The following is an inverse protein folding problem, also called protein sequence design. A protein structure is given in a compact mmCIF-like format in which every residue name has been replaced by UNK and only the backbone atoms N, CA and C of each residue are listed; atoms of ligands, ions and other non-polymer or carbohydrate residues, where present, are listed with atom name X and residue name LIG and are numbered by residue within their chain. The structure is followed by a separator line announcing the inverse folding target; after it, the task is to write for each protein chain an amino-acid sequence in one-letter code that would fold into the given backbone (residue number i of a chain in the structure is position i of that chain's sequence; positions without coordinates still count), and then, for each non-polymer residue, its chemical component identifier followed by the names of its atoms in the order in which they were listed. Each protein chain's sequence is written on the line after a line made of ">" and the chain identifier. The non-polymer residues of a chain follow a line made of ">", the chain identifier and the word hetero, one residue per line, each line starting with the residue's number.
data_IF_386453017434
#
_entry.id   IF_386453017434
#
_cell.length_a   1.000
_cell.length_b   1.000
_cell.length_c   1.000
_cell.angle_alpha   90.00
_cell.angle_beta   90.00
_cell.angle_gamma   90.00
#
_symmetry.space_group_name_H-M   'P 1'
#
loop_
_entity.id
_entity.type
_entity.pdbx_description
1 polymer ?
#
# COMPACT_ATOMS: atom_id res chain seq x y z
N UNK A 1 -12.00 -5.25 11.60
CA UNK A 1 -10.67 -5.64 11.57
C UNK A 1 -10.00 -5.05 9.98
N UNK A 2 -9.23 -4.31 10.58
CA UNK A 2 -8.36 -3.52 9.41
C UNK A 2 -6.83 -4.44 8.59
N UNK A 3 -6.67 -4.82 7.61
CA UNK A 3 -5.84 -5.42 7.23
C UNK A 3 -4.92 -4.61 5.79
N UNK A 4 -3.71 -4.20 6.14
CA UNK A 4 -3.38 -3.43 5.30
C UNK A 4 -2.24 -4.10 4.37
N UNK A 5 -1.72 -4.32 3.19
CA UNK A 5 -0.94 -4.72 2.43
C UNK A 5 0.03 -3.64 1.84
N UNK A 6 1.42 -3.75 2.09
CA UNK A 6 1.90 -3.07 2.07
C UNK A 6 3.30 -3.93 1.25
N UNK A 7 4.21 -2.34 0.25
CA UNK A 7 5.23 -3.22 -0.28
C UNK A 7 5.94 -1.84 -1.21
N UNK A 8 7.34 -2.23 -1.95
CA UNK A 8 7.54 -1.23 -2.95
C UNK A 8 6.73 -1.49 -4.48
N UNK A 9 6.97 -1.09 -5.20
CA UNK A 9 5.97 -0.90 -6.69
C UNK A 9 6.25 -2.17 -7.45
N UNK A 10 5.25 -2.46 -7.99
CA UNK A 10 5.33 -3.90 -8.78
C UNK A 10 5.77 -4.91 -7.71
N UNK A 11 5.56 -4.77 -6.22
CA UNK A 11 5.41 -5.98 -5.41
C UNK A 11 3.99 -6.48 -5.24
N UNK A 12 3.01 -6.75 -6.12
CA UNK A 12 1.66 -7.39 -6.49
C UNK A 12 0.47 -7.05 -5.21
N UNK A 13 1.24 -6.21 -4.96
CA UNK A 13 -0.07 -5.71 -3.59
C UNK A 13 -1.54 -5.78 -4.29
N UNK A 14 -2.04 -4.83 -5.37
CA UNK A 14 -3.65 -5.02 -5.98
C UNK A 14 -3.52 -6.64 -6.00
N UNK A 15 -3.04 -7.16 -6.57
CA UNK A 15 -3.45 -8.48 -6.96
C UNK A 15 -3.38 -9.36 -5.38
N UNK A 16 -2.99 -9.59 -4.96
CA UNK A 16 -2.77 -9.70 -3.28
C UNK A 16 -4.04 -9.47 -2.49
N UNK A 17 -4.44 -8.00 -2.59
CA UNK A 17 -5.77 -7.55 -1.88
C UNK A 17 -6.72 -8.30 -2.57
N UNK A 18 -6.63 -8.44 -4.01
CA UNK A 18 -8.26 -8.45 -4.73
C UNK A 18 -8.07 -10.48 -4.33
N UNK A 19 -6.93 -10.95 -4.18
CA UNK A 19 -7.50 -12.10 -3.91
C UNK A 19 -7.69 -12.11 -2.60
N UNK A 20 -6.77 -11.62 -1.35
CA UNK A 20 -7.91 -11.65 -0.21
C UNK A 20 -9.49 -11.38 -0.22
N UNK A 21 -9.85 -10.48 -0.80
CA UNK A 21 -10.92 -9.70 -0.96
C UNK A 21 -11.99 -11.26 -1.46
N UNK A 22 -11.49 -11.81 -2.35
CA UNK A 22 -12.30 -12.98 -3.33
C UNK A 22 -12.40 -14.33 -2.54
N UNK A 23 -11.39 -14.25 -1.50
CA UNK A 23 -11.06 -15.65 -0.40
C UNK A 23 -11.89 -15.12 0.40
N UNK A 24 -11.72 -14.49 1.01
CA UNK A 24 -12.91 -14.04 2.15
C UNK A 24 -14.29 -14.08 1.89
N UNK A 25 -14.56 -13.43 0.89
CA UNK A 25 -16.08 -12.95 0.49
C UNK A 25 -16.80 -15.06 0.13
N UNK A 26 -16.00 -15.89 -0.78
CA UNK A 26 -15.82 -17.25 -0.64
C UNK A 26 -16.26 -18.04 0.28
N UNK A 27 -16.05 -17.45 1.92
CA UNK A 27 -15.93 -17.77 2.98
C UNK A 27 -17.21 -16.81 3.71
N UNK A 28 -17.80 -16.34 3.14
CA UNK A 28 -19.19 -15.58 3.89
C UNK A 28 -18.42 -14.23 4.77
N UNK A 29 -17.51 -14.08 4.72
CA UNK A 29 -17.34 -12.91 5.57
C UNK A 29 -17.29 -11.74 5.09
N UNK A 30 -18.04 -10.90 5.48
CA UNK A 30 -18.06 -9.30 5.32
C UNK A 30 -16.42 -8.76 4.75
N UNK A 31 -16.41 -8.26 3.51
CA UNK A 31 -15.12 -7.15 3.55
C UNK A 31 -15.64 -6.14 2.21
N UNK A 32 -14.49 -5.02 2.35
CA UNK A 32 -14.11 -3.50 1.47
C UNK A 32 -13.06 -3.52 1.39
N UNK A 33 -12.57 -3.27 -0.03
CA UNK A 33 -11.56 -3.42 -0.38
C UNK A 33 -11.00 -1.83 -0.70
N UNK A 34 -9.97 -1.07 -0.01
CA UNK A 34 -9.78 0.44 -0.61
C UNK A 34 -8.65 0.57 -0.89
N UNK A 35 -8.22 1.00 -2.00
CA UNK A 35 -7.15 1.49 -2.91
C UNK A 35 -6.43 2.95 -2.16
N UNK A 36 -5.09 3.21 -2.13
CA UNK A 36 -4.52 4.23 -1.91
C UNK A 36 -3.21 4.82 -2.41
N UNK A 37 -2.91 5.67 -3.08
CA UNK A 37 -3.89 6.56 -3.38
C UNK A 37 -5.16 6.35 -4.01
N UNK A 38 -6.69 7.06 -3.63
CA UNK A 38 -8.00 6.83 -4.66
C UNK A 38 -8.11 7.54 -5.63
N UNK A 39 -7.33 7.03 -6.76
CA UNK A 39 -7.54 8.37 -8.14
C UNK A 39 -8.69 9.09 -8.82
N UNK A 40 -9.72 8.28 -8.33
CA UNK A 40 -11.24 8.59 -8.31
C UNK A 40 -11.30 9.70 -7.85
N UNK A 41 -10.98 10.30 -6.48
CA UNK A 41 -11.35 11.65 -6.24
C UNK A 41 -10.78 12.92 -6.85
N UNK A 42 -11.08 14.25 -6.66
CA UNK A 42 -10.87 14.87 -6.64
C UNK A 42 -8.99 15.10 -6.62
N UNK A 43 -8.92 15.27 -5.00
CA UNK A 43 -7.28 15.15 -4.74
C UNK A 43 -6.40 14.05 -4.77
N UNK A 44 -7.28 13.03 -5.40
CA UNK A 44 -6.54 11.68 -6.17
C UNK A 44 -6.38 12.14 -7.52
N UNK A 45 -7.00 12.29 -8.30
CA UNK A 45 -6.26 13.01 -9.42
C UNK A 45 -5.05 14.10 -9.23
N UNK A 46 -5.28 15.59 -8.48
CA UNK A 46 -3.99 16.05 -8.52
C UNK A 46 -2.65 15.29 -7.95
N UNK A 47 -2.95 14.18 -7.04
CA UNK A 47 -1.92 13.23 -6.72
C UNK A 47 -1.26 12.35 -8.22
N UNK A 48 -2.49 11.72 -8.56
CA UNK A 48 -1.81 11.13 -10.07
C UNK A 48 -1.28 12.26 -10.97
N UNK A 49 -1.85 13.54 -11.44
CA UNK A 49 -0.99 14.54 -12.06
C UNK A 49 0.46 14.52 -11.27
N UNK A 50 0.68 14.47 -9.73
CA UNK A 50 2.33 14.99 -9.63
C UNK A 50 3.01 13.74 -10.26
N UNK A 51 2.43 12.18 -9.86
CA UNK A 51 3.00 11.00 -10.17
C UNK A 51 3.62 10.82 -11.83
N UNK A 52 1.78 11.44 -12.30
CA UNK A 52 2.87 11.15 -13.71
C UNK A 52 3.75 12.44 -14.05
N UNK A 53 4.26 13.40 -13.49
CA UNK A 53 5.29 14.68 -13.85
C UNK A 53 4.87 15.65 -14.69
N UNK A 54 3.27 15.76 -14.53
CA UNK A 54 2.90 17.13 -15.00
C UNK A 54 2.26 17.82 -14.00
N UNK A 55 2.51 17.77 -12.65
CA UNK A 55 2.34 18.69 -11.64
C UNK A 55 3.62 18.77 -10.71
N UNK A 56 4.14 19.88 -9.86
CA UNK A 56 5.08 20.03 -9.50
C UNK A 56 4.46 20.34 -7.96
N UNK A 57 5.24 19.45 -7.14
CA UNK A 57 4.82 20.03 -5.49
C UNK A 57 5.66 19.89 -4.43
N UNK A 58 6.35 20.51 -3.84
CA UNK A 58 7.30 20.30 -2.39
C UNK A 58 7.09 18.90 -1.76
N UNK A 59 7.64 18.68 -0.83
CA UNK A 59 7.58 17.03 -0.51
C UNK A 59 6.55 17.23 0.76
N UNK A 60 6.40 18.65 1.57
CA UNK A 60 5.33 18.61 2.25
C UNK A 60 4.17 18.46 1.60
N UNK A 61 3.44 19.20 0.51
CA UNK A 61 2.71 19.54 0.42
C UNK A 61 2.02 18.11 -0.28
N UNK A 62 3.14 17.22 -1.12
CA UNK A 62 1.99 15.87 -1.88
C UNK A 62 1.97 14.62 -0.62
N UNK A 63 2.86 14.98 0.59
CA UNK A 63 2.58 14.33 1.58
C UNK A 63 1.04 14.47 2.33
N UNK A 64 1.08 15.59 2.70
CA UNK A 64 -0.43 16.25 2.92
C UNK A 64 -1.25 15.84 2.34
N UNK A 65 -1.41 15.47 0.41
CA UNK A 65 -2.61 15.57 -0.33
C UNK A 65 -2.34 13.96 -0.09
N UNK A 66 -1.63 12.96 -0.22
CA UNK A 66 -1.74 11.72 0.24
C UNK A 66 -2.63 11.20 1.52
N UNK A 67 -2.28 12.36 2.65
CA UNK A 67 -3.26 12.12 4.15
C UNK A 67 -4.23 12.64 4.10
N UNK A 68 -4.87 14.15 2.66
CA UNK A 68 -6.06 14.54 2.95
C UNK A 68 -7.06 13.11 1.90
N UNK A 69 -6.29 12.83 0.95
CA UNK A 69 -6.64 11.65 0.16
C UNK A 69 -7.30 9.69 0.97
N UNK A 70 -6.50 9.83 1.88
CA UNK A 70 -7.27 9.13 2.91
C UNK A 70 -8.38 9.52 3.91
N UNK A 71 -8.13 10.42 4.45
CA UNK A 71 -9.28 11.34 4.85
C UNK A 71 -11.18 11.76 4.82
N UNK A 72 -10.34 11.61 3.02
CA UNK A 72 -11.57 12.09 2.02
C UNK A 72 -12.62 10.54 2.28
N UNK A 73 -11.66 9.53 2.87
CA UNK A 73 -12.41 7.82 3.08
C UNK A 73 -13.01 7.75 4.20
N UNK A 74 -12.36 8.31 4.97
CA UNK A 74 -13.18 8.19 6.71
C UNK A 74 -14.51 7.72 6.83
N UNK A 75 -15.43 8.62 6.51
CA UNK A 75 -17.03 8.03 6.92
C UNK A 75 -17.26 6.75 6.83
N UNK A 76 -16.65 6.79 5.00
CA UNK A 76 -16.82 5.41 4.65
C UNK A 76 -15.96 3.84 4.86
N UNK A 77 -15.16 4.55 5.84
CA UNK A 77 -14.52 3.25 6.60
C UNK A 77 -14.70 2.99 7.51
N UNK A 78 -15.48 3.97 8.47
CA UNK A 78 -15.66 3.95 9.91
C UNK A 78 -17.40 3.04 9.75
N UNK A 79 -18.25 3.63 8.69
CA UNK A 79 -19.60 2.41 8.12
C UNK A 79 -19.36 1.15 7.59
N UNK A 80 -18.10 0.90 7.26
CA UNK A 80 -17.77 -0.49 6.69
C UNK A 80 -17.05 -1.36 8.22
N UNK A 81 -16.48 -0.46 8.74
CA UNK A 81 -16.11 -0.91 10.58
C UNK A 81 -17.53 -1.26 11.36
N UNK A 82 -18.21 -0.44 11.51
CA UNK A 82 -19.56 -0.55 12.29
C UNK A 82 -20.40 -1.92 11.55
N UNK A 83 -20.49 -2.30 10.16
CA UNK A 83 -20.81 -3.09 9.48
C UNK A 83 -20.03 -5.08 10.07
N UNK A 84 -19.60 -4.59 10.68
CA UNK A 84 -18.21 -5.94 10.79
C UNK A 84 -17.30 -6.03 9.93
N UNK A 85 -17.06 -5.57 8.91
CA UNK A 85 -16.38 -5.86 8.04
C UNK A 85 -15.25 -6.04 8.07
N UNK A 86 -14.33 -7.08 7.13
CA UNK A 86 -12.90 -7.03 7.32
C UNK A 86 -12.53 -6.04 6.40
N UNK A 87 -11.77 -4.80 6.64
CA UNK A 87 -11.42 -3.51 5.43
C UNK A 87 -10.14 -4.22 5.09
N UNK A 88 -9.93 -4.34 4.09
CA UNK A 88 -8.33 -4.88 3.27
C UNK A 88 -8.22 -3.33 2.37
N UNK A 89 -6.40 -2.88 2.95
CA UNK A 89 -6.54 -1.93 2.50
C UNK A 89 -5.04 -2.05 1.56
N UNK A 90 -5.00 -1.60 0.12
CA UNK A 90 -4.04 -1.96 -0.69
C UNK A 90 -3.30 -0.82 -0.20
N UNK A 91 -2.18 -0.52 0.14
CA UNK A 91 -1.52 0.82 0.36
C UNK A 91 -2.24 1.52 1.83
N UNK A 92 -2.19 2.46 3.10
CA UNK A 92 -2.31 2.71 3.91
C UNK A 92 -1.21 4.10 4.22
N UNK A 93 -2.02 4.67 5.63
CA UNK A 93 -1.08 5.23 5.86
C UNK A 93 0.50 5.08 6.03
N UNK A 94 0.48 3.60 6.20
CA UNK A 94 2.21 3.07 6.33
C UNK A 94 3.36 3.59 4.96
N UNK A 95 2.62 3.80 4.02
CA UNK A 95 3.08 3.92 2.66
C UNK A 95 3.58 5.62 2.57
N UNK A 96 2.83 6.55 3.21
CA UNK A 96 2.95 7.81 3.27
C UNK A 96 4.20 8.27 4.27
N UNK A 97 4.28 7.31 5.49
CA UNK A 97 5.23 7.50 6.38
C UNK A 97 6.82 6.81 5.53
N UNK A 98 6.73 5.72 5.19
CA UNK A 98 7.50 5.09 3.84
C UNK A 98 8.61 6.31 3.27
N UNK A 99 7.49 6.75 2.29
CA UNK A 99 8.05 7.61 1.38
C UNK A 99 8.13 8.82 1.50
N UNK A 100 7.96 9.72 2.99
CA UNK A 100 8.16 10.88 3.39
C UNK A 100 9.68 10.48 4.31
N UNK A 101 9.57 9.31 5.05
CA UNK A 101 10.98 9.11 5.09
C UNK A 101 12.21 9.33 4.17
N UNK A 102 12.22 8.70 2.92
CA UNK A 102 12.83 8.62 1.87
C UNK A 102 13.07 9.82 1.23
N UNK A 103 12.43 10.87 1.55
CA UNK A 103 12.52 11.78 0.60
C UNK A 103 13.09 12.91 1.98
N UNK A 104 13.49 12.36 3.19
CA UNK A 104 13.92 12.76 4.49
C UNK A 104 13.13 14.00 4.87
N UNK A 105 11.73 13.91 5.46
CA UNK A 105 10.97 14.34 6.01
C UNK A 105 11.32 13.48 7.88
N UNK A 106 10.59 14.45 8.57
CA UNK A 106 10.45 14.01 9.59
C UNK A 106 9.55 12.93 10.49
N UNK A 107 9.92 11.51 10.43
CA UNK A 107 9.03 10.85 10.75
C UNK A 107 7.72 11.38 11.75
N UNK A 108 8.04 11.95 12.84
CA UNK A 108 7.00 12.48 14.04
C UNK A 108 5.75 13.74 13.09
N UNK A 109 6.27 13.89 11.99
CA UNK A 109 5.28 15.04 10.96
C UNK A 109 4.59 14.03 10.34
N UNK A 110 4.98 13.34 9.36
CA UNK A 110 4.24 12.27 9.13
C UNK A 110 3.21 11.82 9.62
N UNK A 111 3.33 10.98 10.89
CA UNK A 111 2.46 10.56 11.28
C UNK A 111 1.75 11.28 12.40
N UNK A 112 1.90 12.80 12.26
CA UNK A 112 0.75 13.30 12.58
C UNK A 112 -0.45 13.76 11.57
N UNK A 113 -0.04 13.95 10.40
CA UNK A 113 -0.98 13.64 9.43
C UNK A 113 -2.09 12.86 9.29
N UNK A 114 -1.82 11.61 9.66
CA UNK A 114 -2.66 10.79 9.93
C UNK A 114 -3.58 10.50 11.26
N UNK A 115 -3.15 11.07 12.39
CA UNK A 115 -3.59 11.08 13.59
C UNK A 115 -5.22 11.15 13.83
N UNK A 116 -5.68 10.22 14.17
CA UNK A 116 -7.74 10.04 14.42
C UNK A 116 -8.02 8.96 12.92
N UNK A 117 -7.63 8.76 12.19
CA UNK A 117 -7.48 7.38 11.05
C UNK A 117 -7.62 6.03 12.08
N UNK A 118 -8.35 5.22 11.79
CA UNK A 118 -8.52 4.29 12.00
C UNK A 118 -7.23 3.29 11.82
N UNK A 119 -6.75 2.57 12.79
CA UNK A 119 -5.42 1.63 13.19
C UNK A 119 -5.46 0.50 12.42
N UNK A 120 -4.23 0.39 11.58
CA UNK A 120 -4.54 -0.95 11.21
C UNK A 120 -4.56 -2.12 12.23
N UNK A 121 -5.00 -3.14 12.16
CA UNK A 121 -5.06 -4.34 13.13
C UNK A 121 -3.64 -5.25 12.89
N UNK A 122 -3.34 -5.73 11.64
CA UNK A 122 -2.58 -6.22 10.53
C UNK A 122 -1.90 -5.48 9.36
N UNK A 123 -0.76 -5.56 9.43
CA UNK A 123 -0.04 -4.87 8.23
C UNK A 123 1.31 -6.11 8.06
N UNK A 124 0.78 -6.14 6.38
CA UNK A 124 1.36 -7.45 5.31
C UNK A 124 2.68 -6.32 4.79
N UNK A 125 3.76 -6.57 4.76
CA UNK A 125 4.33 -5.84 3.45
C UNK A 125 5.03 -7.42 2.58
N UNK A 126 4.69 -7.18 1.41
CA UNK A 126 5.37 -7.59 0.35
C UNK A 126 6.69 -7.32 -0.19
N UNK A 127 7.28 -8.26 0.17
CA UNK A 127 9.05 -7.55 0.41
C UNK A 127 9.42 -8.05 -1.01
N UNK A 128 9.77 -7.84 -1.92
CA UNK A 128 10.36 -8.45 -3.49
C UNK A 128 11.70 -7.19 -3.57
N UNK A 129 12.80 -8.18 -4.29
CA UNK A 129 13.93 -7.90 -4.68
C UNK A 129 13.81 -6.46 -6.01
N UNK A 130 14.96 -5.79 -5.93
CA UNK A 130 14.42 -4.73 -7.19
C UNK A 130 14.62 -5.48 -8.58
N UNK A 131 15.30 -6.36 -8.66
CA UNK A 131 15.25 -7.07 -9.87
C UNK A 131 13.77 -7.84 -10.27
N UNK A 132 13.76 -8.63 -9.60
CA UNK A 132 12.15 -9.42 -9.33
C UNK A 132 11.01 -8.25 -9.62
N UNK A 133 11.12 -6.93 -9.13
CA UNK A 133 10.02 -5.88 -9.33
C UNK A 133 10.18 -5.42 -10.47
N UNK A 134 11.17 -5.43 -11.14
CA UNK A 134 11.44 -4.68 -12.41
C UNK A 134 11.32 -6.04 -13.21
N UNK A 135 11.13 -7.22 -13.14
CA UNK A 135 11.13 -8.17 -14.25
C UNK A 135 9.52 -8.42 -14.53
N UNK A 136 8.73 -7.77 -13.51
CA UNK A 136 7.22 -7.62 -13.39
C UNK A 136 6.48 -6.38 -13.66
N UNK A 137 7.11 -5.52 -13.74
CA UNK A 137 6.73 -4.30 -14.46
C UNK A 137 5.73 -4.58 -15.85
N UNK A 138 4.58 -3.71 -16.04
CA UNK A 138 3.71 -4.21 -16.88
C UNK A 138 4.01 -3.65 -18.15
N UNK A 139 3.93 -4.37 -19.06
CA UNK A 139 4.66 -4.00 -20.38
C UNK A 139 3.37 -3.83 -21.45
N UNK A 140 3.24 -3.24 -22.88
CA UNK A 140 2.24 -2.93 -23.43
C UNK A 140 2.13 -3.64 -24.66
N UNK A 141 1.09 -3.71 -25.74
CA UNK A 141 1.31 -4.79 -26.60
C UNK A 141 2.27 -4.60 -27.24
N UNK A 142 3.55 -3.91 -27.17
CA UNK A 142 4.76 -4.49 -28.26
C UNK A 142 5.81 -4.63 -26.92
N UNK A 143 5.77 -5.28 -26.10
CA UNK A 143 7.05 -5.70 -24.71
C UNK A 143 7.39 -4.51 -24.29
N UNK A 144 7.26 -2.91 -24.61
CA UNK A 144 7.86 -1.97 -23.88
C UNK A 144 7.12 -1.75 -22.30
N UNK A 145 8.20 -1.29 -21.42
CA UNK A 145 7.93 -1.71 -20.19
C UNK A 145 6.57 -0.15 -20.14
N UNK A 146 5.72 -0.25 -19.45
CA UNK A 146 4.66 0.79 -19.15
C UNK A 146 5.09 2.05 -18.11
N UNK A 147 4.88 3.16 -18.52
CA UNK A 147 5.47 4.97 -18.28
C UNK A 147 5.38 4.21 -16.65
N UNK A 148 6.64 4.45 -16.51
CA UNK A 148 6.68 4.35 -14.49
C UNK A 148 6.51 5.49 -13.93
N UNK A 149 6.06 5.49 -12.60
CA UNK A 149 5.82 7.22 -12.34
C UNK A 149 6.99 7.53 -11.26
N UNK A 150 7.09 8.94 -11.18
CA UNK A 150 8.44 9.69 -10.88
C UNK A 150 9.05 9.31 -9.33
N UNK A 151 8.18 8.01 -8.53
CA UNK A 151 8.82 7.37 -7.94
C UNK A 151 9.38 6.30 -8.22
N UNK A 152 9.14 5.56 -9.13
CA UNK A 152 9.34 3.81 -10.22
C UNK A 152 10.72 4.26 -10.56
N UNK A 153 10.69 5.90 -11.19
CA UNK A 153 12.00 5.90 -11.92
C UNK A 153 12.88 6.11 -11.70
N UNK A 154 13.20 6.35 -9.97
CA UNK A 154 14.93 6.48 -9.64
C UNK A 154 15.12 4.54 -9.08
N UNK A 155 15.93 4.33 -9.22
CA UNK A 155 16.65 2.96 -8.34
C UNK A 155 17.17 3.68 -7.08
N UNK A 156 17.68 4.29 -7.05
CA UNK A 156 18.81 5.03 -5.51
C UNK A 156 17.62 5.01 -4.82
N UNK A 157 15.91 5.67 -5.07
CA UNK A 157 15.16 6.12 -4.43
C UNK A 157 14.44 4.77 -4.23
N UNK A 158 14.45 3.75 -4.77
CA UNK A 158 13.40 2.84 -4.76
C UNK A 158 14.06 1.98 -3.88
N UNK A 159 15.34 2.00 -3.75
CA UNK A 159 16.38 1.46 -3.05
C UNK A 159 16.41 1.55 -1.56
N UNK A 160 16.27 3.04 -1.53
CA UNK A 160 16.16 3.84 -0.03
C UNK A 160 14.93 3.38 0.68
N UNK A 161 13.58 2.98 -0.29
CA UNK A 161 12.57 2.73 -0.15
C UNK A 161 12.18 1.24 0.53
N UNK A 162 12.85 0.51 -0.36
CA UNK A 162 12.96 -0.83 0.06
C UNK A 162 13.93 -1.01 1.60
N UNK A 163 14.81 -0.55 1.52
CA UNK A 163 15.36 -0.46 2.88
C UNK A 163 14.40 0.06 4.45
N UNK A 164 14.19 0.87 3.75
CA UNK A 164 12.69 1.72 5.12
C UNK A 164 11.71 0.74 5.32
N UNK A 165 11.11 0.43 4.13
CA UNK A 165 10.12 -0.91 4.12
C UNK A 165 10.35 -2.22 5.30
N UNK A 166 11.76 -2.35 5.20
CA UNK A 166 12.28 -3.72 6.08
C UNK A 166 12.66 -3.16 7.16
N UNK A 167 13.55 -1.83 7.75
CA UNK A 167 13.43 -1.04 8.81
C UNK A 167 12.28 -1.42 9.52
N UNK A 168 11.59 -0.73 8.82
CA UNK A 168 10.16 -0.03 9.84
C UNK A 168 9.49 -1.57 9.77
N UNK A 169 9.25 -2.29 8.77
CA UNK A 169 8.61 -3.32 9.17
C UNK A 169 9.12 -4.61 10.40
N UNK A 170 10.08 -4.72 10.95
CA UNK A 170 10.99 -5.34 11.78
C UNK A 170 10.41 -4.43 13.45
N UNK A 171 11.03 -2.97 12.66
CA UNK A 171 10.74 -2.60 14.10
C UNK A 171 9.30 -2.40 14.61
N UNK A 172 7.97 -2.58 14.08
CA UNK A 172 6.44 -2.19 13.93
C UNK A 172 5.78 -3.57 14.01
N UNK A 173 6.71 -4.72 13.89
CA UNK A 173 6.43 -6.15 14.49
C UNK A 173 5.03 -6.37 12.66
N UNK A 174 5.60 -5.43 11.51
CA UNK A 174 4.59 -6.11 10.77
C UNK A 174 4.72 -7.42 10.17
N UNK A 175 4.48 -8.37 9.44
CA UNK A 175 4.24 -9.29 8.80
C UNK A 175 5.05 -9.57 7.38
N UNK A 176 6.23 -9.58 7.13
CA UNK A 176 6.90 -9.90 5.96
C UNK A 176 6.76 -10.72 5.12
N UNK A 177 6.41 -10.60 3.90
CA UNK A 177 6.77 -12.30 3.28
C UNK A 177 7.33 -12.09 2.02
N UNK A 178 7.45 -12.68 1.67
CA UNK A 178 9.21 -12.69 0.54
C UNK A 178 7.74 -12.79 -0.79
N UNK A 179 7.86 -11.70 -1.85
CA UNK A 179 7.18 -11.88 -2.91
C UNK A 179 8.15 -11.77 -4.01
N UNK A 180 9.15 -12.67 -4.04
CA UNK A 180 9.75 -13.00 -4.89
C UNK A 180 8.95 -14.72 -5.82
N UNK A 181 8.10 -15.36 -4.23
CA UNK A 181 7.81 -16.37 -4.78
C UNK A 181 6.29 -16.31 -6.00
N UNK A 182 6.00 -17.71 -6.30
CA UNK A 182 4.69 -17.38 -6.97
C UNK A 182 3.64 -17.33 -6.69
N UNK A 183 2.72 -16.42 -7.12
CA UNK A 183 1.59 -15.61 -6.74
C UNK A 183 0.92 -16.03 -6.07
N UNK A 184 0.66 -17.65 -6.24
CA UNK A 184 -0.50 -18.46 -5.02
C UNK A 184 0.51 -18.94 -3.68
N UNK A 185 1.56 -19.19 -3.89
CA UNK A 185 2.03 -19.69 -2.31
C UNK A 185 1.88 -18.20 -1.48
N UNK A 186 2.00 -16.77 -2.07
CA UNK A 186 2.19 -15.52 -1.64
C UNK A 186 0.67 -15.37 -0.69
N UNK A 187 -0.31 -16.03 -1.99
CA UNK A 187 -1.58 -15.68 -1.28
C UNK A 187 -1.94 -16.82 -0.47
N UNK A 188 -1.28 -17.66 -0.32
CA UNK A 188 -1.78 -18.94 0.56
C UNK A 188 -0.56 -18.28 2.04
N UNK A 189 0.04 -17.66 1.98
CA UNK A 189 1.10 -17.41 3.50
C UNK A 189 0.21 -16.50 3.54
N UNK A 190 -0.90 -15.17 2.82
CA UNK A 190 -1.35 -14.06 3.30
C UNK A 190 -2.64 -14.98 3.71
N UNK A 191 -3.39 -15.54 3.57
CA UNK A 191 -4.48 -16.37 3.92
C UNK A 191 -4.30 -17.03 5.51
N UNK A 192 -2.78 -17.51 5.36
CA UNK A 192 -2.55 -18.14 6.69
C UNK A 192 -2.55 -17.05 7.73
N UNK A 193 -1.20 -16.13 7.48
CA UNK A 193 -1.08 -15.14 8.49
C UNK A 193 -2.48 -14.68 8.92
N UNK A 194 -3.40 -13.55 8.20
CA UNK A 194 -5.07 -13.38 8.23
C UNK A 194 -5.89 -14.51 9.43
N UNK A 195 -6.18 -15.88 9.32
CA UNK A 195 -6.54 -16.53 9.90
C UNK A 195 -5.80 -17.04 11.32
N UNK A 196 -4.87 -16.77 11.44
CA UNK A 196 -4.19 -16.82 12.72
C UNK A 196 -4.51 -15.37 13.52
N UNK A 197 -4.75 -14.51 12.58
CA UNK A 197 -4.51 -13.50 13.49
C UNK A 197 -6.12 -13.44 13.62
N UNK A 198 -7.18 -13.64 13.32
CA UNK A 198 -8.59 -14.18 13.38
C UNK A 198 -8.83 -14.91 14.66
N UNK A 199 -8.06 -16.00 15.22
CA UNK A 199 -8.18 -17.30 15.91
C UNK A 199 -8.63 -18.02 15.09
N UNK A 200 -8.71 -18.61 14.01
CA UNK A 200 -9.25 -19.09 12.89
C UNK A 200 -8.24 -20.32 12.50
#
# INVERSE_FOLDING_TARGET
>A
MIVVIQGGDQAGKLTQSTLLEKALKKRKIKTKLFHFPDYATPLGKEIRKYLDGKRKFSSQVIHCLLAANRWEKLDQILAAQEKNSVLIMNRYYQSNLIYGLANGMKQKWLENLDVGLPKADLVILLDVTQKDSFSRSPRNEKGKIMKRDKFEKNEQFSRKISKIYRTTAKKKHWKIIDASKPREEIHEEILRTFSKKLGL
#
